data_IF_801848576048
#
_entry.id   IF_801848576048
#
_cell.length_a   1.000
_cell.length_b   1.000
_cell.length_c   1.000
_cell.angle_alpha   90.00
_cell.angle_beta   90.00
_cell.angle_gamma   90.00
#
_symmetry.space_group_name_H-M   'P 1'
#
loop_
_entity.id
_entity.type
_entity.pdbx_description
1 polymer ?
#
# COMPACT_ATOMS: atom_id res chain seq x y z
N UNK A 1 -35.05 27.22 -8.04
CA UNK A 1 -35.06 26.91 -8.00
C UNK A 1 -34.32 26.08 -8.45
N UNK A 2 -34.24 25.32 -8.97
CA UNK A 2 -33.63 24.96 -9.49
C UNK A 2 -32.73 24.68 -9.58
N UNK A 3 -32.05 24.92 -9.27
CA UNK A 3 -31.31 24.47 -8.80
C UNK A 3 -30.49 23.52 -8.70
N UNK A 4 -30.76 23.13 -7.97
CA UNK A 4 -30.24 22.32 -7.71
C UNK A 4 -30.08 21.60 -8.27
N UNK A 5 -30.39 21.21 -8.72
CA UNK A 5 -30.39 20.26 -9.62
C UNK A 5 -28.94 20.22 -10.02
N UNK A 6 -28.40 20.79 -9.77
CA UNK A 6 -27.24 21.03 -10.46
C UNK A 6 -26.80 20.24 -9.87
N UNK A 7 -26.11 19.78 -9.31
CA UNK A 7 -25.72 19.15 -9.06
C UNK A 7 -25.18 18.14 -9.12
N UNK A 8 -25.46 17.88 -9.38
CA UNK A 8 -25.19 17.08 -9.63
C UNK A 8 -23.94 16.87 -10.51
N UNK A 9 -23.94 17.47 -10.61
CA UNK A 9 -22.99 16.51 -11.32
C UNK A 9 -22.51 16.00 -10.69
N UNK A 10 -22.89 16.37 -10.55
CA UNK A 10 -22.00 15.28 -10.52
C UNK A 10 -21.42 14.31 -11.04
N UNK A 11 -21.63 14.29 -11.66
CA UNK A 11 -21.27 13.76 -12.29
C UNK A 11 -19.57 13.88 -12.10
N UNK A 12 -18.87 14.44 -11.00
CA UNK A 12 -17.91 14.37 -10.71
C UNK A 12 -16.90 13.02 -10.77
N UNK A 13 -16.21 13.05 -11.53
CA UNK A 13 -15.61 11.74 -11.46
C UNK A 13 -15.10 11.06 -9.99
N UNK A 14 -15.82 9.63 -10.34
CA UNK A 14 -15.74 8.92 -8.62
C UNK A 14 -13.98 8.70 -8.58
N UNK A 15 -13.92 9.16 -7.36
CA UNK A 15 -12.23 8.81 -6.69
C UNK A 15 -11.87 6.98 -7.05
N UNK A 16 -10.61 7.34 -7.40
CA UNK A 16 -10.16 5.69 -7.81
C UNK A 16 -10.49 4.87 -5.72
N UNK A 17 -10.75 3.59 -6.31
CA UNK A 17 -11.78 2.90 -5.04
C UNK A 17 -10.27 3.01 -4.00
N UNK A 18 -10.62 2.98 -3.20
CA UNK A 18 -9.93 3.15 -1.86
C UNK A 18 -8.68 4.15 -1.50
N UNK A 19 -9.07 5.69 -2.51
CA UNK A 19 -8.55 6.72 -2.09
C UNK A 19 -9.72 7.66 -1.64
N UNK A 20 -9.13 8.36 -0.82
CA UNK A 20 -10.19 9.46 -0.40
C UNK A 20 -10.25 10.57 -1.31
N UNK A 21 -10.96 11.73 -1.26
CA UNK A 21 -10.87 12.89 -2.28
C UNK A 21 -9.94 13.80 -1.41
N UNK A 22 -9.59 14.21 -2.73
CA UNK A 22 -8.20 15.45 -2.21
C UNK A 22 -9.02 16.53 -1.17
N UNK A 23 -8.74 16.75 0.12
CA UNK A 23 -9.08 17.76 0.69
C UNK A 23 -9.83 17.80 1.53
N UNK A 24 -10.12 16.61 1.49
CA UNK A 24 -11.73 15.54 2.68
C UNK A 24 -10.53 14.82 4.10
N UNK A 25 -11.23 15.23 5.13
CA UNK A 25 -10.74 14.36 5.98
C UNK A 25 -10.86 12.82 6.16
N UNK A 26 -10.13 12.15 6.00
CA UNK A 26 -10.61 10.95 6.03
C UNK A 26 -11.20 10.42 7.07
N UNK A 27 -11.90 9.86 7.36
CA UNK A 27 -12.39 9.33 8.66
C UNK A 27 -11.64 8.20 9.23
N UNK A 28 -11.32 7.97 10.55
CA UNK A 28 -10.15 6.80 11.08
C UNK A 28 -10.32 5.73 10.68
N UNK A 29 -11.68 5.29 10.56
CA UNK A 29 -11.55 3.61 10.12
C UNK A 29 -11.70 3.27 8.55
N UNK A 30 -11.34 4.66 7.39
CA UNK A 30 -11.31 4.61 6.30
C UNK A 30 -10.05 3.42 5.73
N UNK A 31 -10.37 1.77 4.54
CA UNK A 31 -9.63 1.06 4.62
C UNK A 31 -9.24 1.23 3.19
N UNK A 32 -8.10 1.46 2.34
CA UNK A 32 -8.04 1.26 0.95
C UNK A 32 -7.64 0.28 0.42
N UNK A 33 -7.86 -0.32 -0.57
CA UNK A 33 -7.11 -1.12 -1.07
C UNK A 33 -6.69 -1.15 -2.59
N UNK A 34 -5.68 -0.91 -2.82
CA UNK A 34 -5.51 -1.06 -4.47
C UNK A 34 -4.62 -1.83 -5.14
N UNK A 35 -4.36 -2.10 -6.57
CA UNK A 35 -3.35 -2.91 -7.03
C UNK A 35 -2.58 -1.83 -7.80
N UNK A 36 -1.49 -2.58 -8.23
CA UNK A 36 -0.70 -1.93 -8.98
C UNK A 36 0.04 -3.31 -9.77
N UNK A 37 -0.48 -2.69 -11.75
CA UNK A 37 -0.45 -3.83 -12.44
C UNK A 37 0.92 -3.19 -13.13
N UNK A 38 2.48 -4.29 -13.25
CA UNK A 38 3.42 -3.31 -14.05
C UNK A 38 3.55 -4.81 -14.72
N UNK A 39 5.17 -4.55 -15.59
CA UNK A 39 5.39 -5.27 -16.82
C UNK A 39 6.66 -5.18 -16.58
N UNK A 40 7.27 -4.18 -16.35
CA UNK A 40 9.00 -3.87 -16.38
C UNK A 40 9.34 -3.86 -14.75
N UNK A 41 10.54 -3.99 -13.95
CA UNK A 41 11.10 -3.75 -13.00
C UNK A 41 11.03 -2.22 -12.54
N UNK A 42 11.11 -1.45 -13.47
CA UNK A 42 11.15 0.17 -13.60
C UNK A 42 9.86 0.85 -13.30
N UNK A 43 9.22 -0.12 -13.96
CA UNK A 43 7.44 0.08 -13.35
C UNK A 43 7.00 0.18 -12.12
N UNK A 44 7.80 -1.39 -11.84
CA UNK A 44 7.45 -1.87 -10.39
C UNK A 44 7.69 -1.00 -9.16
N UNK A 45 9.09 -0.44 -9.13
CA UNK A 45 9.74 0.38 -8.08
C UNK A 45 9.60 1.78 -8.34
N UNK A 46 8.62 2.56 -9.54
CA UNK A 46 8.28 3.38 -9.55
C UNK A 46 6.80 3.73 -8.77
N UNK A 47 6.33 2.89 -9.36
CA UNK A 47 4.81 2.36 -8.52
C UNK A 47 4.55 2.20 -7.08
N UNK A 48 5.20 1.77 -6.54
CA UNK A 48 5.67 1.34 -5.15
C UNK A 48 6.64 2.34 -4.41
N UNK A 49 7.31 2.88 -4.91
CA UNK A 49 8.21 3.95 -4.59
C UNK A 49 7.54 5.04 -4.43
N UNK A 50 6.89 5.57 -5.10
CA UNK A 50 5.77 6.36 -5.26
C UNK A 50 4.37 6.44 -4.04
N UNK A 51 4.56 5.61 -4.26
CA UNK A 51 3.17 4.78 -3.03
C UNK A 51 4.08 5.10 -1.46
N UNK A 52 4.94 4.92 -1.25
CA UNK A 52 5.81 5.15 -0.10
C UNK A 52 5.86 5.92 0.18
N UNK A 53 6.79 6.88 -0.59
CA UNK A 53 7.35 7.77 -0.35
C UNK A 53 5.93 8.56 -0.15
N UNK A 54 5.00 9.06 -0.70
CA UNK A 54 3.51 9.60 -0.29
C UNK A 54 3.57 9.03 1.24
N UNK A 55 3.44 8.31 1.61
CA UNK A 55 2.88 7.34 2.54
C UNK A 55 4.04 8.12 3.73
N UNK A 56 5.25 8.33 3.32
CA UNK A 56 6.04 8.76 4.55
C UNK A 56 5.89 10.42 4.81
N UNK A 57 5.86 11.04 3.44
CA UNK A 57 5.88 12.57 3.38
C UNK A 57 4.50 12.63 4.44
N UNK A 58 3.37 11.96 4.41
CA UNK A 58 1.85 12.21 5.00
C UNK A 58 1.97 11.39 6.02
N UNK A 59 2.94 11.23 6.70
CA UNK A 59 3.16 11.05 8.28
C UNK A 59 2.64 9.29 8.48
N UNK A 60 2.20 8.84 7.65
CA UNK A 60 1.87 7.29 7.90
C UNK A 60 3.29 6.52 7.99
N UNK A 61 2.90 5.32 8.74
CA UNK A 61 3.69 3.98 9.09
C UNK A 61 3.44 3.20 7.36
N UNK A 62 4.61 2.84 7.43
CA UNK A 62 4.77 2.13 5.78
C UNK A 62 5.38 0.59 6.27
N UNK A 63 4.80 -0.64 5.99
CA UNK A 63 5.04 -1.72 6.04
C UNK A 63 4.97 -2.07 4.45
N UNK A 64 6.79 -2.80 3.98
CA UNK A 64 6.78 -3.02 2.83
C UNK A 64 7.17 -4.92 2.72
N UNK A 65 6.19 -5.69 2.46
CA UNK A 65 6.50 -7.30 2.12
C UNK A 65 6.65 -7.50 1.16
N UNK A 66 8.04 -7.72 0.47
CA UNK A 66 8.36 -7.96 -0.80
C UNK A 66 9.42 -9.13 -0.65
N UNK A 67 9.82 -9.88 -1.68
CA UNK A 67 10.48 -10.73 -1.67
C UNK A 67 12.05 -9.50 -2.01
N UNK A 68 12.94 -10.61 -1.43
CA UNK A 68 14.09 -9.63 -0.78
C UNK A 68 14.95 -9.30 -1.72
N UNK A 69 14.84 -9.58 -2.90
CA UNK A 69 15.49 -8.68 -4.08
C UNK A 69 14.79 -7.56 -4.61
N UNK A 70 13.51 -7.32 -4.65
CA UNK A 70 12.61 -6.35 -4.97
C UNK A 70 12.72 -5.38 -3.67
N UNK A 71 12.50 -6.11 -2.18
CA UNK A 71 13.16 -4.85 -1.47
C UNK A 71 14.23 -4.45 -1.53
N UNK A 72 15.40 -4.51 -1.84
CA UNK A 72 16.43 -3.73 -2.30
C UNK A 72 16.28 -2.64 -3.31
N UNK A 73 15.49 -3.42 -4.04
CA UNK A 73 15.14 -2.21 -5.60
C UNK A 73 14.41 -0.61 -5.14
N UNK A 74 13.71 -1.54 -4.19
CA UNK A 74 12.56 0.01 -3.73
C UNK A 74 13.37 0.76 -2.85
N UNK A 75 14.79 0.22 -1.49
CA UNK A 75 15.53 0.96 -0.68
C UNK A 75 16.36 1.76 -1.31
N UNK A 76 16.99 0.88 -2.60
CA UNK A 76 17.49 1.74 -3.38
C UNK A 76 17.08 2.94 -3.92
N UNK A 77 15.86 3.00 -4.39
CA UNK A 77 15.09 4.43 -5.14
C UNK A 77 14.17 4.98 -4.01
N UNK A 78 14.35 4.45 -2.64
CA UNK A 78 13.93 5.61 -1.95
C UNK A 78 14.73 6.79 -1.16
N UNK A 79 15.04 8.33 -0.64
CA UNK A 79 15.91 8.52 -0.40
C UNK A 79 15.76 9.14 0.91
N UNK A 80 15.18 8.10 1.65
CA UNK A 80 14.91 8.09 3.43
C UNK A 80 14.22 6.45 3.02
N UNK A 81 14.48 5.85 4.50
CA UNK A 81 13.55 4.83 4.25
C UNK A 81 13.32 4.46 6.09
N UNK A 82 13.68 5.61 6.47
CA UNK A 82 13.38 5.61 8.02
C UNK A 82 12.14 4.95 9.02
N UNK A 83 11.36 5.20 8.31
CA UNK A 83 10.15 5.05 8.69
C UNK A 83 9.14 3.98 7.80
N UNK A 84 9.94 3.68 7.00
CA UNK A 84 9.79 2.42 6.26
C UNK A 84 9.92 1.12 6.85
N UNK A 85 8.87 0.20 7.01
CA UNK A 85 9.57 -1.10 7.56
C UNK A 85 9.87 -1.96 6.96
N UNK A 86 10.67 -3.13 6.49
CA UNK A 86 10.80 -3.81 5.40
C UNK A 86 10.82 -5.50 5.69
N UNK A 87 9.73 -6.28 5.25
CA UNK A 87 9.59 -7.80 5.40
C UNK A 87 10.11 -8.65 4.53
N UNK A 88 11.23 -9.35 4.44
CA UNK A 88 11.32 -10.26 3.45
C UNK A 88 10.42 -11.46 4.04
N UNK A 89 9.74 -11.80 2.45
CA UNK A 89 8.33 -12.59 2.05
C UNK A 89 9.06 -13.61 2.11
N UNK A 90 10.27 -13.99 1.72
CA UNK A 90 11.27 -15.52 1.30
C UNK A 90 10.94 -16.36 3.14
N UNK A 91 11.48 -15.39 3.93
CA UNK A 91 11.85 -15.99 5.48
C UNK A 91 10.47 -16.20 6.20
N UNK A 92 9.64 -14.55 5.67
CA UNK A 92 8.22 -15.03 6.51
C UNK A 92 6.79 -15.25 6.02
N UNK A 93 7.33 -15.55 3.90
CA UNK A 93 5.56 -15.75 3.89
C UNK A 93 5.26 -17.07 3.00
N UNK A 94 6.80 -17.87 3.00
CA UNK A 94 5.87 -19.34 2.46
C UNK A 94 4.51 -19.53 2.95
N UNK A 95 4.36 -19.12 3.86
CA UNK A 95 2.98 -19.75 4.51
C UNK A 95 2.32 -18.18 4.47
N UNK A 96 1.11 -18.33 3.78
CA UNK A 96 0.55 -16.97 3.84
C UNK A 96 -0.51 -16.54 4.93
N UNK A 97 -0.48 -17.76 5.60
CA UNK A 97 -1.08 -17.30 7.14
C UNK A 97 -0.17 -16.51 8.00
N UNK A 98 1.54 -16.50 7.72
CA UNK A 98 2.13 -15.76 8.53
C UNK A 98 2.00 -14.29 8.71
N UNK A 99 1.38 -13.73 7.20
CA UNK A 99 1.36 -12.49 6.54
C UNK A 99 0.18 -11.67 7.38
N UNK A 100 -0.68 -12.35 7.84
CA UNK A 100 -2.01 -11.83 8.62
C UNK A 100 -1.21 -11.36 10.05
N UNK A 101 -0.86 -12.05 10.66
CA UNK A 101 0.01 -11.71 12.09
C UNK A 101 0.69 -10.55 11.91
N UNK A 102 2.24 -10.95 10.95
CA UNK A 102 2.91 -9.75 10.89
C UNK A 102 2.38 -8.46 10.61
N UNK A 103 1.06 -8.70 9.96
CA UNK A 103 0.36 -6.89 9.12
C UNK A 103 0.01 -6.48 10.61
N UNK A 104 -1.18 -7.14 11.34
CA UNK A 104 -1.32 -7.19 12.73
C UNK A 104 -0.79 -6.50 13.84
N UNK A 105 0.85 -7.44 14.26
CA UNK A 105 1.31 -6.60 14.71
C UNK A 105 2.10 -5.68 14.56
N UNK A 106 2.15 -4.90 13.52
CA UNK A 106 2.60 -3.77 12.37
C UNK A 106 1.37 -2.98 13.27
N UNK A 107 0.55 -2.85 13.20
CA UNK A 107 -0.62 -2.00 12.87
C UNK A 107 -1.21 -1.97 14.29
N UNK A 108 -0.66 -3.02 15.77
CA UNK A 108 -1.07 -2.88 16.89
C UNK A 108 0.46 -2.53 17.50
N UNK A 109 0.72 -1.57 17.09
CA UNK A 109 1.88 -1.23 17.58
C UNK A 109 1.74 0.47 17.81
N UNK A 110 0.84 0.73 16.89
CA UNK A 110 0.77 2.09 17.05
C UNK A 110 -0.67 2.52 16.99
N UNK A 111 -1.49 2.28 17.74
CA UNK A 111 -3.28 2.20 16.80
C UNK A 111 -3.41 3.54 16.79
N UNK A 112 -4.58 3.72 15.91
CA UNK A 112 -5.35 5.17 15.36
C UNK A 112 -3.71 5.55 14.69
N UNK A 113 -2.85 5.29 14.37
CA UNK A 113 -2.10 6.06 13.13
C UNK A 113 -2.02 5.40 12.36
N UNK A 114 -2.16 6.08 11.36
CA UNK A 114 -2.35 5.78 9.63
C UNK A 114 -1.10 4.68 9.35
N UNK A 115 -1.64 3.69 8.41
CA UNK A 115 -0.42 2.85 7.67
C UNK A 115 -0.97 2.55 6.34
N UNK A 116 0.02 2.19 6.03
CA UNK A 116 0.59 1.83 3.96
C UNK A 116 0.97 0.56 4.23
N UNK A 117 0.46 -0.12 3.21
CA UNK A 117 1.23 -1.62 3.27
C UNK A 117 1.37 -2.46 2.01
N UNK A 118 2.56 -2.52 1.77
CA UNK A 118 2.84 -2.93 0.32
C UNK A 118 3.03 -4.59 0.37
N UNK A 119 2.07 -5.21 -0.45
CA UNK A 119 2.98 -6.47 -0.51
C UNK A 119 2.33 -7.27 -1.86
N UNK A 120 3.10 -8.62 -1.84
CA UNK A 120 2.91 -8.61 -3.46
C UNK A 120 3.05 -10.87 -2.94
N UNK A 121 1.84 -10.89 -2.74
CA UNK A 121 1.26 -12.17 -2.44
C UNK A 121 1.66 -13.61 -3.46
N UNK A 122 2.16 -12.97 -4.87
CA UNK A 122 2.57 -14.20 -5.59
C UNK A 122 3.72 -13.68 -6.72
N UNK A 123 4.25 -14.62 -6.78
CA UNK A 123 5.75 -14.35 -7.55
C UNK A 123 6.31 -15.36 -7.98
N UNK A 124 6.78 -15.69 -8.79
CA UNK A 124 7.35 -17.26 -9.58
C UNK A 124 8.18 -17.98 -8.47
N UNK A 125 7.70 -19.23 -9.03
CA UNK A 125 8.34 -19.63 -7.48
C UNK A 125 7.33 -20.27 -6.57
N UNK A 126 6.71 -19.76 -6.62
CA UNK A 126 5.47 -20.05 -5.33
C UNK A 126 4.80 -21.07 -5.87
N UNK A 127 4.41 -22.21 -4.60
CA UNK A 127 3.87 -23.18 -5.04
C UNK A 127 2.32 -23.14 -5.10
N UNK A 128 1.30 -23.98 -5.51
CA UNK A 128 0.12 -23.83 -5.49
C UNK A 128 -0.38 -24.09 -3.86
N UNK A 129 -0.19 -24.62 -3.22
CA UNK A 129 -0.18 -24.61 -1.62
C UNK A 129 0.00 -23.23 -0.55
N UNK A 130 1.05 -22.40 -1.59
CA UNK A 130 1.59 -21.24 -1.25
C UNK A 130 0.30 -19.63 -1.50
N UNK A 131 -0.33 -20.25 -2.69
CA UNK A 131 -1.18 -19.26 -3.34
C UNK A 131 -2.18 -19.37 -2.63
#
# INVERSE_FOLDING_TARGET
MDSLLSRTDSGAAAPAPGVPPEGETAPAAVHGHSGLVYRTPDEFVRGVSSFVAAGVDGGDRVLVALPGEKIEMIRSALPSARDVRFVDMYWSGRNPARMIPTVRSFLDEKPGRRARIVGEPLWPGRSSPEV
#
